data_IF_164519288624
#
_entry.id   IF_164519288624
#
_cell.length_a   1.000
_cell.length_b   1.000
_cell.length_c   1.000
_cell.angle_alpha   90.00
_cell.angle_beta   90.00
_cell.angle_gamma   90.00
#
_symmetry.space_group_name_H-M   'P 1'
#
loop_
_entity.id
_entity.type
_entity.pdbx_description
1 polymer ?
#
# COMPACT_ATOMS: atom_id res chain seq x y z
N UNK A 1 8.75 18.01 -9.85
CA UNK A 1 9.66 19.35 -9.63
C UNK A 1 10.40 19.39 -8.19
N UNK A 2 9.43 18.28 -7.14
CA UNK A 2 10.31 18.09 -6.08
C UNK A 2 11.56 17.21 -5.72
N UNK A 3 11.36 16.50 -6.31
CA UNK A 3 12.37 15.30 -7.06
C UNK A 3 13.85 16.23 -7.26
N UNK A 4 13.31 17.10 -8.70
CA UNK A 4 14.70 17.91 -8.88
C UNK A 4 15.02 18.61 -8.29
N UNK A 5 14.81 19.36 -7.44
CA UNK A 5 14.52 19.99 -6.20
C UNK A 5 15.83 19.49 -5.22
N UNK A 6 15.31 18.01 -4.80
CA UNK A 6 15.97 16.99 -3.92
C UNK A 6 17.19 16.69 -4.56
N UNK A 7 17.42 17.02 -5.81
CA UNK A 7 18.80 16.43 -6.45
C UNK A 7 19.63 17.44 -6.78
N UNK A 8 19.24 18.67 -6.13
CA UNK A 8 20.33 19.74 -6.61
C UNK A 8 21.29 20.03 -5.53
N UNK A 9 22.32 20.66 -6.20
CA UNK A 9 23.57 20.84 -5.01
C UNK A 9 22.97 21.17 -3.82
N UNK A 10 23.96 20.37 -2.84
CA UNK A 10 23.67 21.01 -1.14
C UNK A 10 22.68 20.29 -0.08
N UNK A 11 21.51 19.74 -1.31
CA UNK A 11 20.70 18.69 -0.74
C UNK A 11 20.63 17.12 -0.73
N UNK A 12 21.44 16.52 -2.09
CA UNK A 12 21.79 15.75 -2.86
C UNK A 12 22.75 14.41 -1.51
N UNK A 13 23.80 15.25 -0.63
CA UNK A 13 24.13 14.61 0.14
C UNK A 13 23.19 14.36 1.82
N UNK A 14 22.84 15.60 1.83
CA UNK A 14 22.41 15.71 3.41
C UNK A 14 20.89 14.76 3.57
N UNK A 15 19.92 14.74 2.07
CA UNK A 15 18.40 14.35 2.48
C UNK A 15 18.70 13.33 1.23
N UNK A 16 19.35 13.23 -0.11
CA UNK A 16 18.97 12.54 -0.90
C UNK A 16 19.81 10.62 -0.39
N UNK A 17 20.82 10.31 -0.52
CA UNK A 17 21.42 9.65 0.11
C UNK A 17 20.60 9.40 1.25
N UNK A 18 20.63 9.79 2.12
CA UNK A 18 19.98 9.43 3.31
C UNK A 18 18.08 8.92 3.33
N UNK A 19 17.86 9.09 2.06
CA UNK A 19 16.49 8.64 1.94
C UNK A 19 16.78 7.38 1.09
N UNK A 20 18.17 6.93 0.32
CA UNK A 20 18.21 5.89 -0.45
C UNK A 20 18.36 4.96 0.81
N UNK A 21 19.60 5.03 1.61
CA UNK A 21 19.63 4.13 2.75
C UNK A 21 18.22 3.88 3.62
N UNK A 22 17.01 4.57 3.65
CA UNK A 22 16.52 4.09 4.49
C UNK A 22 15.24 3.18 3.31
N UNK A 23 15.05 3.51 2.31
CA UNK A 23 14.99 3.12 1.32
C UNK A 23 15.00 1.07 0.99
N UNK A 24 16.16 1.47 1.17
CA UNK A 24 17.32 0.27 1.18
C UNK A 24 16.98 -0.87 2.19
N UNK A 25 16.77 -0.30 3.51
CA UNK A 25 16.34 -0.47 4.46
C UNK A 25 14.66 -1.83 4.77
N UNK A 26 14.21 -0.65 4.15
CA UNK A 26 12.31 -1.06 3.66
C UNK A 26 12.47 -2.53 2.92
N UNK A 27 13.09 -2.36 1.50
CA UNK A 27 13.39 -3.38 0.56
C UNK A 27 14.05 -4.55 1.20
N UNK A 28 14.98 -5.17 2.08
CA UNK A 28 15.09 -5.87 2.74
C UNK A 28 14.76 -5.95 3.43
N UNK A 29 13.45 -5.63 4.38
CA UNK A 29 12.92 -6.10 5.40
C UNK A 29 11.70 -6.77 4.30
N UNK A 30 11.48 -6.40 3.39
CA UNK A 30 10.29 -7.19 2.42
C UNK A 30 10.88 -8.42 1.72
N UNK A 31 12.30 -8.16 1.62
CA UNK A 31 13.19 -9.61 0.87
C UNK A 31 13.03 -10.39 2.55
N UNK A 32 13.75 -10.03 3.17
CA UNK A 32 13.70 -11.13 4.61
C UNK A 32 11.88 -11.53 4.79
N UNK A 33 10.74 -11.25 4.78
CA UNK A 33 9.56 -11.70 4.75
C UNK A 33 9.27 -12.41 3.97
N UNK A 34 9.62 -11.92 2.15
CA UNK A 34 9.35 -12.72 1.05
C UNK A 34 10.09 -13.98 0.61
N UNK A 35 11.17 -14.25 1.75
CA UNK A 35 12.15 -15.93 2.17
C UNK A 35 11.24 -16.89 2.44
N UNK A 36 10.35 -16.32 3.41
CA UNK A 36 9.39 -17.44 4.15
C UNK A 36 7.73 -17.21 4.26
N UNK A 37 7.23 -16.03 3.03
CA UNK A 37 5.97 -15.79 2.51
C UNK A 37 5.68 -15.84 1.06
N UNK A 38 4.93 -16.32 0.45
CA UNK A 38 4.68 -16.12 -0.82
C UNK A 38 4.09 -14.80 -1.18
N UNK A 39 3.33 -14.38 -0.13
CA UNK A 39 2.23 -13.33 -0.60
C UNK A 39 2.04 -13.20 0.85
N UNK A 40 2.01 -11.24 0.97
CA UNK A 40 1.93 -10.54 2.28
C UNK A 40 0.50 -10.25 2.18
N UNK A 41 -0.58 -9.75 3.44
CA UNK A 41 -1.72 -9.40 3.21
C UNK A 41 -1.80 -7.98 4.78
N UNK A 42 -2.00 -7.03 4.12
CA UNK A 42 -3.02 -6.19 5.06
C UNK A 42 -3.72 -5.42 4.49
N UNK A 43 -4.46 -4.69 5.24
CA UNK A 43 -5.88 -3.66 4.84
C UNK A 43 -5.10 -2.58 3.65
N UNK A 44 -5.38 -1.92 2.81
CA UNK A 44 -4.89 -1.09 1.93
C UNK A 44 -5.20 0.32 2.61
N UNK A 45 -5.80 0.17 3.58
CA UNK A 45 -5.67 1.78 4.18
C UNK A 45 -5.88 1.52 5.92
N UNK A 46 -5.27 2.57 6.95
CA UNK A 46 -5.61 1.90 8.19
C UNK A 46 -6.83 2.11 8.48
N UNK A 47 -7.94 2.83 8.00
CA UNK A 47 -9.52 3.44 8.28
C UNK A 47 -10.09 2.99 7.13
N UNK A 48 -11.77 3.20 7.19
CA UNK A 48 -12.79 3.06 6.12
C UNK A 48 -12.58 4.72 5.95
N UNK A 49 -13.46 5.30 4.94
CA UNK A 49 -13.31 6.56 4.25
C UNK A 49 -14.18 7.66 5.42
N UNK A 50 -13.15 8.35 5.65
CA UNK A 50 -13.94 9.34 6.38
C UNK A 50 -14.58 10.64 6.01
N UNK A 51 -15.30 11.50 6.65
CA UNK A 51 -15.72 12.36 5.88
C UNK A 51 -15.21 13.94 5.23
N UNK A 52 -15.38 14.52 4.45
CA UNK A 52 -14.57 15.67 3.73
C UNK A 52 -14.39 16.64 4.94
N UNK A 53 -13.24 17.00 5.01
CA UNK A 53 -12.70 18.27 6.00
C UNK A 53 -12.71 17.38 7.56
N UNK A 54 -12.67 15.86 7.80
CA UNK A 54 -12.43 15.22 9.24
C UNK A 54 -11.20 15.09 9.81
N UNK A 55 -10.38 14.94 9.01
CA UNK A 55 -8.87 14.83 8.97
C UNK A 55 -8.22 16.07 8.81
N UNK A 56 -8.07 16.93 10.11
CA UNK A 56 -7.54 18.13 9.90
C UNK A 56 -5.77 18.68 10.07
N UNK A 57 -5.52 17.15 10.75
CA UNK A 57 -4.23 17.43 10.88
C UNK A 57 -3.38 16.42 9.83
N UNK A 58 -2.57 17.64 9.53
CA UNK A 58 -1.47 16.90 8.52
C UNK A 58 -0.67 15.66 8.33
N UNK A 59 -0.44 14.98 9.47
CA UNK A 59 0.42 14.05 10.01
C UNK A 59 -0.59 12.72 10.09
N UNK A 60 -1.72 12.77 10.65
CA UNK A 60 -2.87 11.94 10.12
C UNK A 60 -3.35 11.49 8.91
N UNK A 61 -3.42 12.51 8.09
CA UNK A 61 -3.73 11.80 6.78
C UNK A 61 -2.21 11.66 6.01
N UNK A 62 -0.91 11.74 6.12
CA UNK A 62 0.31 10.88 5.81
C UNK A 62 -0.03 9.47 6.54
N UNK A 63 -0.93 9.55 8.02
CA UNK A 63 -1.28 7.85 8.08
C UNK A 63 -1.77 6.84 7.72
N UNK A 64 -2.82 7.76 6.89
CA UNK A 64 -3.74 6.60 6.18
C UNK A 64 -3.17 5.94 4.76
N UNK A 65 -1.88 6.42 4.32
CA UNK A 65 -0.88 5.57 3.30
C UNK A 65 0.35 4.67 3.82
N UNK A 66 0.12 4.21 5.58
CA UNK A 66 1.14 3.69 6.17
C UNK A 66 1.29 2.58 5.18
N UNK A 67 0.02 1.40 4.89
CA UNK A 67 0.67 0.11 3.67
C UNK A 67 0.54 0.29 2.86
N UNK A 68 1.06 1.64 2.19
CA UNK A 68 0.83 1.64 0.47
C UNK A 68 2.66 2.08 0.55
N UNK A 69 2.55 3.27 0.82
CA UNK A 69 4.30 3.72 0.96
C UNK A 69 5.51 2.79 0.92
N UNK A 70 5.70 1.77 1.73
CA UNK A 70 6.43 1.38 2.00
C UNK A 70 6.38 0.37 1.21
N UNK A 71 5.72 -0.41 0.33
CA UNK A 71 5.86 -1.17 -0.93
C UNK A 71 6.16 -0.42 -2.32
N UNK A 72 5.69 0.88 -2.32
CA UNK A 72 5.78 1.62 -3.63
C UNK A 72 7.70 1.88 -3.30
N UNK A 73 8.26 2.43 -2.29
CA UNK A 73 9.70 2.50 -1.94
C UNK A 73 10.36 1.34 -1.90
N UNK A 74 9.93 0.02 -2.08
CA UNK A 74 10.62 -1.29 -2.28
C UNK A 74 10.41 -1.69 -3.55
N UNK A 75 9.04 -1.18 -4.32
CA UNK A 75 9.18 -1.57 -5.48
C UNK A 75 8.71 -3.02 -5.73
N UNK A 76 7.99 -3.26 -4.72
CA UNK A 76 6.70 -4.83 -4.39
C UNK A 76 6.00 -4.76 -5.54
N UNK A 77 5.17 -5.41 -6.11
CA UNK A 77 3.85 -5.49 -6.57
C UNK A 77 2.81 -5.55 -5.68
N UNK A 78 1.83 -5.09 -6.06
CA UNK A 78 0.50 -4.71 -4.87
C UNK A 78 -1.17 -4.65 -5.87
N UNK A 79 -2.09 -5.55 -5.35
CA UNK A 79 -3.36 -5.44 -5.70
C UNK A 79 -4.51 -5.20 -4.17
N UNK A 80 -4.99 -3.92 -4.78
CA UNK A 80 -5.90 -3.91 -3.36
C UNK A 80 -7.51 -4.53 -3.91
N UNK A 81 -8.02 -5.71 -3.29
CA UNK A 81 -9.19 -6.00 -3.72
C UNK A 81 -10.07 -5.65 -2.48
N UNK A 82 -11.49 -5.84 -2.84
CA UNK A 82 -13.13 -5.69 -1.46
C UNK A 82 -12.37 -6.22 -0.75
N UNK A 83 -12.16 -6.37 0.46
CA UNK A 83 -12.27 -7.10 1.49
C UNK A 83 -13.34 -7.22 2.42
N UNK A 84 -14.01 -7.11 2.36
CA UNK A 84 -15.29 -6.49 3.39
C UNK A 84 -15.86 -4.99 3.80
N UNK A 85 -16.64 -5.13 4.22
CA UNK A 85 -17.13 -3.66 5.18
C UNK A 85 -17.31 -3.65 6.67
N UNK A 86 -16.60 -2.46 6.99
CA UNK A 86 -16.92 -1.37 8.34
C UNK A 86 -17.85 -0.64 8.08
N UNK A 87 -18.88 -0.96 9.39
CA UNK A 87 -19.76 0.15 9.40
C UNK A 87 -20.43 0.42 8.22
N UNK A 88 -20.63 -0.67 7.10
CA UNK A 88 -21.17 -0.14 6.13
C UNK A 88 -20.32 0.71 4.56
N UNK A 89 -19.12 0.84 5.50
CA UNK A 89 -18.60 1.20 4.43
C UNK A 89 -17.44 0.45 4.15
N UNK A 90 -16.80 0.51 2.48
CA UNK A 90 -16.24 -0.64 2.17
C UNK A 90 -14.46 -1.02 2.75
N UNK A 91 -14.10 -2.03 2.96
CA UNK A 91 -12.74 -2.15 3.37
C UNK A 91 -11.69 -2.65 2.49
N UNK A 92 -10.82 -2.45 1.82
CA UNK A 92 -9.90 -2.59 0.75
C UNK A 92 -9.06 -3.59 1.50
N UNK A 93 -8.29 -4.94 1.15
CA UNK A 93 -7.39 -6.19 0.98
C UNK A 93 -6.58 -6.03 0.56
N UNK A 94 -5.41 -5.54 0.93
CA UNK A 94 -4.14 -5.34 0.12
C UNK A 94 -3.61 -6.55 0.27
N UNK A 95 -2.78 -6.93 -1.03
CA UNK A 95 -2.22 -8.37 -1.28
C UNK A 95 -0.72 -8.11 -2.54
N UNK A 96 0.60 -8.06 -1.47
CA UNK A 96 1.21 -7.71 -1.85
C UNK A 96 2.50 -9.18 -2.07
N UNK A 97 3.68 -8.77 -3.39
CA UNK A 97 4.01 -9.96 -3.81
C UNK A 97 5.37 -9.35 -4.15
N UNK A 98 6.02 -10.60 -3.80
CA UNK A 98 7.80 -9.93 -4.42
C UNK A 98 7.90 -9.49 -5.71
N UNK A 99 8.92 -9.36 -6.03
CA UNK A 99 9.00 -8.57 -7.54
C UNK A 99 8.70 -9.78 -8.58
N UNK A 100 7.99 -8.94 -9.32
CA UNK A 100 7.66 -9.84 -10.95
C UNK A 100 6.91 -10.77 -10.34
N UNK A 101 5.73 -10.87 -9.81
CA UNK A 101 5.13 -11.52 -8.48
C UNK A 101 3.13 -11.42 -8.84
N UNK A 102 3.22 -10.59 -10.01
CA UNK A 102 2.19 -9.83 -10.51
C UNK A 102 0.59 -11.74 -10.54
N UNK A 103 1.63 -12.57 -11.02
CA UNK A 103 0.31 -13.16 -11.79
C UNK A 103 0.36 -14.22 -10.45
N UNK A 104 0.63 -14.75 -9.23
CA UNK A 104 1.01 -15.06 -8.09
C UNK A 104 -0.25 -14.03 -7.32
N UNK A 105 -0.14 -12.68 -7.15
CA UNK A 105 -1.23 -12.24 -6.21
C UNK A 105 -3.03 -11.91 -6.77
N UNK A 106 -2.36 -12.13 -8.16
CA UNK A 106 -3.65 -11.85 -9.29
C UNK A 106 -4.81 -13.27 -9.05
N UNK A 107 -3.78 -14.09 -8.89
CA UNK A 107 -4.36 -15.87 -9.05
C UNK A 107 -4.68 -15.63 -7.23
N UNK A 108 -4.12 -15.45 -6.42
CA UNK A 108 -4.51 -15.31 -4.87
C UNK A 108 -5.74 -14.08 -4.89
N UNK A 109 -5.73 -13.37 -5.26
CA UNK A 109 -6.85 -12.04 -5.55
C UNK A 109 -8.39 -13.11 -6.11
N UNK A 110 -8.01 -13.52 -7.22
CA UNK A 110 -9.41 -14.32 -7.75
C UNK A 110 -9.91 -15.51 -6.83
N UNK A 111 -8.99 -16.43 -6.14
CA UNK A 111 -9.13 -17.60 -5.40
C UNK A 111 -10.18 -16.55 -4.04
N UNK A 112 -10.11 -15.57 -3.65
CA UNK A 112 -10.20 -15.00 -2.51
C UNK A 112 -11.81 -14.49 -3.12
N UNK A 113 -11.94 -13.38 -4.51
CA UNK A 113 -13.29 -13.18 -5.05
C UNK A 113 -14.38 -14.78 -5.45
N UNK A 114 -13.57 -15.84 -5.27
CA UNK A 114 -14.25 -16.98 -6.10
C UNK A 114 -14.82 -17.59 -4.68
N UNK A 115 -14.42 -17.21 -3.36
CA UNK A 115 -14.99 -17.55 -1.85
C UNK A 115 -15.82 -16.64 -0.95
N UNK A 116 -15.71 -15.26 -1.86
CA UNK A 116 -16.77 -14.14 -0.90
C UNK A 116 -17.34 -13.38 -2.45
N UNK A 117 -18.37 -12.73 -1.45
CA UNK A 117 -19.11 -11.75 -2.87
C UNK A 117 -19.13 -10.23 -2.36
N UNK A 118 -18.03 -9.88 -1.89
CA UNK A 118 -17.96 -8.44 -1.87
C UNK A 118 -17.47 -7.85 -2.72
N UNK A 119 -16.99 -8.00 -4.22
CA UNK A 119 -16.69 -7.66 -5.48
C UNK A 119 -17.66 -7.33 -6.13
N UNK A 120 -18.85 -7.96 -5.69
CA UNK A 120 -20.31 -7.85 -6.07
C UNK A 120 -21.02 -6.46 -5.52
N UNK A 121 -20.42 -6.40 -4.75
CA UNK A 121 -21.32 -5.01 -4.11
C UNK A 121 -21.03 -3.80 -4.07
N UNK A 122 -22.21 -2.86 -4.70
CA UNK A 122 -21.66 -1.68 -5.35
C UNK A 122 -22.65 -0.71 -4.41
N UNK A 123 -22.28 0.40 -4.49
CA UNK A 123 -23.29 2.03 -3.98
C UNK A 123 -24.87 1.49 -4.02
N UNK A 124 -25.51 1.40 -3.46
CA UNK A 124 -27.05 1.65 -3.61
C UNK A 124 -27.48 3.03 -4.32
N UNK A 125 -26.92 4.29 -3.71
CA UNK A 125 -27.27 5.37 -4.47
C UNK A 125 -25.84 6.34 -5.08
N UNK A 126 -25.33 5.86 -5.90
CA UNK A 126 -24.71 6.87 -7.07
C UNK A 126 -26.07 7.46 -8.46
#
# INVERSE_FOLDING_TARGET
MLGTYALSSGYYDAYYKQAEKVRSLITQDFERAFERFDVLVSPASPTVAFKLGEITDPYQMYLQDVFTIPADLAGNCGVSIPGGFSNGLPVGLQLLGNFFAEDLILRVADAFEQVTDYHKQWPKNL
#
